data_IF_277112494700
#
_entry.id   IF_277112494700
#
_cell.length_a   1.000
_cell.length_b   1.000
_cell.length_c   1.000
_cell.angle_alpha   90.00
_cell.angle_beta   90.00
_cell.angle_gamma   90.00
#
_symmetry.space_group_name_H-M   'P 1'
#
loop_
_entity.id
_entity.type
_entity.pdbx_description
1 polymer ?
#
# COMPACT_ATOMS: atom_id res chain seq x y z
N UNK A 1 4.25 -20.87 12.03
CA UNK A 1 5.41 -20.55 11.01
C UNK A 1 6.85 -19.56 11.47
N UNK A 2 7.88 -19.91 11.54
CA UNK A 2 8.99 -19.64 12.65
C UNK A 2 9.48 -17.74 12.19
N UNK A 3 9.16 -17.60 11.25
CA UNK A 3 9.30 -16.45 10.90
C UNK A 3 7.99 -15.36 11.41
N UNK A 4 6.72 -16.00 11.16
CA UNK A 4 5.38 -15.16 11.85
C UNK A 4 5.56 -15.67 13.51
N UNK A 5 5.72 -16.67 14.22
CA UNK A 5 5.93 -16.82 15.59
C UNK A 5 7.26 -16.28 16.01
N UNK A 6 7.90 -15.16 15.17
CA UNK A 6 9.06 -14.41 15.93
C UNK A 6 8.49 -12.59 15.85
N UNK A 7 7.65 -12.76 14.57
CA UNK A 7 7.46 -11.70 14.99
C UNK A 7 6.17 -11.31 15.74
N UNK A 8 5.52 -12.30 16.45
CA UNK A 8 4.08 -12.17 17.60
C UNK A 8 5.21 -11.78 18.42
N UNK A 9 6.26 -12.39 18.84
CA UNK A 9 7.34 -12.13 20.18
C UNK A 9 8.03 -11.05 20.13
N UNK A 10 8.07 -10.43 19.38
CA UNK A 10 8.89 -9.23 18.98
C UNK A 10 8.00 -7.55 18.67
N UNK A 11 6.98 -8.20 18.62
CA UNK A 11 5.48 -7.14 18.37
C UNK A 11 5.88 -6.46 17.02
N UNK A 12 6.33 -6.98 15.87
CA UNK A 12 6.88 -6.88 14.83
C UNK A 12 5.62 -7.33 13.61
N UNK A 13 5.82 -6.35 12.63
CA UNK A 13 4.42 -6.58 11.66
C UNK A 13 5.61 -7.04 10.61
N UNK A 14 5.28 -7.70 9.63
CA UNK A 14 5.88 -8.58 8.53
C UNK A 14 4.76 -8.13 7.54
N UNK A 15 5.32 -7.33 6.19
CA UNK A 15 4.57 -6.67 5.57
C UNK A 15 4.88 -7.51 4.18
N UNK A 16 4.14 -8.17 3.46
CA UNK A 16 4.23 -8.77 2.64
C UNK A 16 4.02 -7.72 1.02
N UNK A 17 4.88 -7.69 0.33
CA UNK A 17 4.79 -6.75 -0.99
C UNK A 17 4.26 -7.41 -1.92
N UNK A 18 3.70 -6.43 -2.73
CA UNK A 18 3.40 -6.76 -4.51
C UNK A 18 4.42 -6.49 -5.15
N UNK A 19 5.30 -7.47 -5.44
CA UNK A 19 6.53 -6.55 -6.77
C UNK A 19 6.11 -7.33 -8.07
N UNK A 20 5.91 -8.35 -8.25
CA UNK A 20 6.18 -8.50 -10.43
C UNK A 20 4.72 -9.78 -10.79
N UNK A 21 3.63 -9.73 -9.42
CA UNK A 21 2.72 -10.48 -9.24
C UNK A 21 2.06 -9.81 -10.54
N UNK A 22 1.35 -10.57 -11.53
CA UNK A 22 0.09 -10.05 -12.23
C UNK A 22 -1.63 -9.87 -11.70
N UNK A 23 -1.80 -10.20 -11.08
CA UNK A 23 -2.96 -10.57 -10.19
C UNK A 23 -2.93 -10.73 -8.77
N UNK A 24 -3.48 -10.89 -8.02
CA UNK A 24 -3.42 -10.80 -6.67
C UNK A 24 -3.57 -12.25 -6.43
N UNK A 25 -4.12 -13.07 -6.95
CA UNK A 25 -4.91 -14.45 -6.15
C UNK A 25 -3.86 -15.10 -5.33
N UNK A 26 -2.12 -15.11 -5.99
CA UNK A 26 -0.54 -16.07 -5.71
C UNK A 26 -1.04 -15.46 -4.30
N UNK A 27 -0.74 -14.19 -3.64
CA UNK A 27 -1.00 -13.31 -2.51
C UNK A 27 -2.35 -13.76 -1.35
N UNK A 28 -3.34 -13.55 -2.07
CA UNK A 28 -4.60 -14.19 -1.43
C UNK A 28 -4.38 -15.54 -0.74
N UNK A 29 -4.05 -16.03 -1.81
CA UNK A 29 -4.58 -17.69 -1.10
C UNK A 29 -3.39 -17.91 -0.16
N UNK A 30 -1.87 -17.29 -0.57
CA UNK A 30 -0.88 -17.10 0.63
C UNK A 30 -1.53 -16.44 2.36
N UNK A 31 -2.45 -15.72 2.26
CA UNK A 31 -2.92 -15.00 3.40
C UNK A 31 -4.37 -15.92 3.91
N UNK A 32 -4.80 -16.50 3.05
CA UNK A 32 -6.18 -17.76 3.45
C UNK A 32 -5.60 -18.71 3.82
N UNK A 33 -3.75 -19.83 3.56
CA UNK A 33 -3.52 -20.51 3.51
C UNK A 33 -2.62 -20.58 5.05
N UNK A 34 -1.92 -19.45 5.55
CA UNK A 34 -1.13 -18.87 6.51
C UNK A 34 -2.65 -18.57 7.83
N UNK A 35 -2.13 -19.27 9.17
CA UNK A 35 -2.41 -17.91 10.17
C UNK A 35 -3.00 -16.85 10.41
N UNK A 36 -4.15 -16.74 10.53
CA UNK A 36 -4.78 -15.22 10.58
C UNK A 36 -4.24 -14.67 11.76
N UNK A 37 -3.25 -13.37 11.64
CA UNK A 37 -2.61 -12.71 12.62
C UNK A 37 -2.25 -11.09 12.01
N UNK A 38 -2.31 -10.31 13.39
CA UNK A 38 -1.73 -8.86 13.12
C UNK A 38 -0.41 -9.02 12.78
N UNK A 39 0.38 -9.91 12.84
CA UNK A 39 1.73 -9.84 12.69
C UNK A 39 2.32 -10.37 11.31
N UNK A 40 1.26 -10.52 10.11
CA UNK A 40 1.75 -10.93 8.60
C UNK A 40 0.76 -9.88 8.07
N UNK A 41 1.11 -9.31 6.81
CA UNK A 41 0.57 -8.04 6.43
C UNK A 41 0.54 -7.64 5.09
N UNK A 42 -0.44 -6.75 4.67
CA UNK A 42 0.09 -6.59 2.90
C UNK A 42 0.44 -4.96 3.08
N UNK A 43 1.74 -4.96 2.45
CA UNK A 43 2.36 -3.85 1.76
C UNK A 43 1.85 -3.94 0.58
N UNK A 44 0.90 -2.82 0.09
CA UNK A 44 0.50 -2.12 -1.55
C UNK A 44 0.94 -1.37 -1.92
N UNK A 45 2.46 -2.01 -3.17
CA UNK A 45 3.35 -0.70 -3.90
C UNK A 45 2.82 -0.32 -5.18
N UNK A 46 2.59 1.06 -4.90
CA UNK A 46 1.53 1.85 -6.19
C UNK A 46 2.59 1.35 -7.18
N UNK A 47 3.75 1.80 -7.29
CA UNK A 47 4.14 1.26 -8.77
C UNK A 47 4.69 0.29 -9.51
N UNK A 48 4.95 -0.58 -8.26
CA UNK A 48 4.89 -2.18 -8.67
C UNK A 48 3.33 -2.55 -9.57
N UNK A 49 2.35 -1.88 -8.72
CA UNK A 49 1.10 -2.32 -9.60
C UNK A 49 0.96 -1.89 -10.57
N UNK A 50 1.28 -0.58 -10.87
CA UNK A 50 1.78 0.24 -12.09
C UNK A 50 1.56 -0.84 -13.34
N UNK A 51 3.10 -0.84 -12.62
CA UNK A 51 4.13 -1.72 -14.14
C UNK A 51 3.59 -2.81 -14.39
N UNK A 52 3.22 -3.84 -13.46
CA UNK A 52 3.53 -5.43 -13.63
C UNK A 52 2.66 -5.78 -13.61
N UNK A 53 1.27 -5.14 -12.75
CA UNK A 53 -0.13 -5.83 -12.72
C UNK A 53 -0.64 -6.07 -14.13
N UNK A 54 -1.58 -7.04 -14.52
CA UNK A 54 -2.32 -7.03 -15.75
C UNK A 54 -3.78 -7.36 -15.44
N UNK A 55 -4.28 -6.44 -13.95
CA UNK A 55 -5.83 -6.60 -13.55
C UNK A 55 -5.92 -4.92 -13.14
N UNK A 56 -7.00 -4.33 -12.53
CA UNK A 56 -7.19 -3.01 -12.24
C UNK A 56 -6.58 -3.24 -10.91
N UNK A 57 -5.79 -1.89 -10.44
CA UNK A 57 -5.27 -1.80 -8.75
C UNK A 57 -6.85 -1.88 -7.58
N UNK A 58 -7.95 -1.65 -8.38
CA UNK A 58 -8.99 -1.87 -7.38
C UNK A 58 -9.37 -3.32 -6.89
N UNK A 59 -8.64 -3.91 -7.96
CA UNK A 59 -9.11 -5.44 -7.90
C UNK A 59 -7.99 -5.92 -6.52
N UNK A 60 -6.47 -5.63 -6.71
CA UNK A 60 -5.87 -6.09 -5.54
C UNK A 60 -6.48 -5.14 -4.22
N UNK A 61 -6.84 -4.15 -4.23
CA UNK A 61 -7.48 -3.03 -3.16
C UNK A 61 -8.46 -4.04 -2.59
N UNK A 62 -9.69 -4.45 -3.30
CA UNK A 62 -10.89 -5.39 -2.99
C UNK A 62 -9.93 -7.12 -2.31
N UNK A 63 -9.24 -7.76 -3.11
CA UNK A 63 -8.92 -8.76 -2.81
C UNK A 63 -8.05 -9.14 -1.32
N UNK A 64 -6.92 -7.60 -1.43
CA UNK A 64 -6.19 -7.77 -0.19
C UNK A 64 -6.01 -6.93 0.25
N UNK A 65 -6.86 -6.01 0.64
CA UNK A 65 -7.24 -4.44 2.10
C UNK A 65 -7.84 -5.20 3.03
N UNK A 66 -8.36 -6.28 3.29
CA UNK A 66 -8.32 -6.63 5.00
C UNK A 66 -7.50 -7.07 5.27
N UNK A 67 -5.94 -7.19 4.75
CA UNK A 67 -4.67 -7.01 4.74
C UNK A 67 -4.03 -6.26 4.81
N UNK A 68 -4.14 -5.16 4.52
CA UNK A 68 -3.52 -3.82 4.47
C UNK A 68 -2.80 -3.30 5.64
N UNK A 69 -1.77 -2.93 5.35
CA UNK A 69 -1.09 -2.11 6.63
C UNK A 69 0.11 -0.79 6.54
N UNK A 70 0.30 -1.25 5.04
CA UNK A 70 1.47 -0.13 4.55
C UNK A 70 1.14 -0.30 2.90
N UNK A 71 1.38 0.98 2.72
CA UNK A 71 1.02 1.18 1.52
C UNK A 71 2.88 1.99 0.73
N UNK A 72 3.61 1.45 -0.24
CA UNK A 72 4.98 2.47 -0.92
C UNK A 72 4.05 3.16 -1.68
N UNK A 73 4.66 4.25 -1.66
CA UNK A 73 4.43 5.65 -2.99
C UNK A 73 5.35 5.85 -3.45
N UNK A 74 5.25 5.40 -4.99
CA UNK A 74 6.13 5.92 -6.12
C UNK A 74 5.20 5.80 -7.80
N UNK A 75 5.39 6.84 -8.01
CA UNK A 75 4.95 6.27 -9.71
C UNK A 75 5.72 5.90 -10.55
N UNK A 76 4.41 5.54 -11.97
CA UNK A 76 5.24 5.31 -13.45
C UNK A 76 4.30 5.28 -14.12
N UNK A 77 4.71 5.61 -15.26
CA UNK A 77 4.02 5.29 -16.96
C UNK A 77 3.22 4.13 -17.29
N UNK A 78 3.27 3.11 -16.16
CA UNK A 78 2.71 1.50 -16.65
C UNK A 78 3.89 0.46 -16.73
N UNK A 79 4.76 0.85 -17.73
CA UNK A 79 5.24 0.05 -18.55
C UNK A 79 6.44 -0.23 -17.41
N UNK A 80 7.24 0.09 -16.59
CA UNK A 80 8.43 -0.40 -15.92
C UNK A 80 8.28 0.10 -14.37
N UNK A 81 9.29 -0.24 -13.39
CA UNK A 81 9.53 0.54 -12.39
C UNK A 81 10.63 1.23 -11.94
N UNK A 82 10.06 3.18 -12.62
CA UNK A 82 10.65 4.47 -12.74
C UNK A 82 10.84 5.06 -11.25
N UNK A 83 10.21 4.75 -10.44
CA UNK A 83 10.46 5.60 -9.21
C UNK A 83 9.84 6.79 -9.75
N UNK A 84 9.02 7.48 -10.38
CA UNK A 84 8.46 8.48 -10.26
C UNK A 84 8.30 9.40 -9.30
N UNK A 85 8.09 10.69 -8.84
CA UNK A 85 7.21 11.55 -7.89
C UNK A 85 5.60 11.37 -8.19
N UNK A 86 5.17 11.11 -6.71
CA UNK A 86 3.39 10.58 -7.49
C UNK A 86 2.67 11.90 -7.65
N UNK A 87 1.55 11.41 -8.67
CA UNK A 87 1.50 12.29 -9.76
C UNK A 87 2.37 12.90 -10.83
N UNK A 88 2.90 12.35 -10.73
CA UNK A 88 3.97 12.53 -12.47
C UNK A 88 3.48 11.10 -13.09
N UNK A 89 3.61 10.22 -12.72
CA UNK A 89 2.88 9.16 -13.65
C UNK A 89 1.87 8.53 -13.93
N UNK A 90 1.02 7.72 -14.14
CA UNK A 90 -0.34 6.75 -14.13
C UNK A 90 -0.82 6.83 -13.19
N UNK A 91 -0.56 6.24 -12.23
CA UNK A 91 -1.11 5.27 -11.36
C UNK A 91 -2.13 6.55 -11.08
N UNK A 92 -3.26 5.60 -10.83
CA UNK A 92 -4.43 5.92 -10.60
C UNK A 92 -4.82 6.64 -8.84
N UNK A 93 -3.82 7.12 -8.30
CA UNK A 93 -4.16 7.51 -6.97
C UNK A 93 -5.47 7.81 -6.20
N UNK A 94 -6.30 8.73 -7.22
CA UNK A 94 -8.10 8.74 -6.55
C UNK A 94 -8.52 7.36 -6.68
N UNK A 95 -8.02 6.72 -6.70
CA UNK A 95 -8.87 5.09 -6.37
C UNK A 95 -8.53 4.12 -4.99
N UNK A 96 -6.86 4.72 -4.89
CA UNK A 96 -6.71 4.06 -3.39
C UNK A 96 -7.78 5.17 -2.51
N UNK A 97 -6.75 6.26 -2.87
CA UNK A 97 -7.82 7.30 -1.86
C UNK A 97 -8.97 7.22 -1.89
N UNK A 98 -10.19 6.91 -2.43
CA UNK A 98 -11.46 6.31 -2.42
C UNK A 98 -11.41 5.06 -1.82
N UNK A 99 -11.24 4.20 -2.02
CA UNK A 99 -10.47 3.11 -1.26
C UNK A 99 -10.83 2.68 0.35
N UNK A 100 -9.51 3.78 0.39
CA UNK A 100 -9.02 4.10 1.80
C UNK A 100 -9.88 4.92 3.09
N UNK A 101 -10.34 5.51 2.14
CA UNK A 101 -11.61 6.51 3.07
C UNK A 101 -12.80 5.63 3.43
N UNK A 102 -13.19 4.62 1.96
CA UNK A 102 -14.43 3.60 2.15
C UNK A 102 -14.76 2.64 3.27
N UNK A 103 -13.70 2.18 2.98
CA UNK A 103 -12.54 1.30 4.08
C UNK A 103 -12.71 1.66 5.33
N UNK A 104 -12.11 3.26 5.33
CA UNK A 104 -11.26 3.92 6.83
C UNK A 104 -10.54 2.98 7.54
N UNK A 105 -9.28 2.62 5.96
CA UNK A 105 -8.32 2.51 6.44
C UNK A 105 -7.14 3.53 6.13
N UNK A 106 -6.30 3.24 7.33
CA UNK A 106 -4.98 4.23 7.18
C UNK A 106 -3.62 3.32 7.56
N UNK A 107 -3.08 3.20 6.27
CA UNK A 107 -1.88 2.70 6.34
C UNK A 107 -1.00 3.37 6.51
N UNK A 108 0.54 2.95 6.83
CA UNK A 108 1.81 3.32 6.81
C UNK A 108 2.28 3.62 5.50
N UNK A 109 2.08 4.96 4.95
CA UNK A 109 3.02 5.17 3.91
C UNK A 109 4.67 5.49 3.87
N UNK A 110 5.28 5.26 2.85
CA UNK A 110 6.25 4.63 2.63
C UNK A 110 6.98 5.46 1.07
N UNK A 111 7.36 6.31 1.09
CA UNK A 111 8.11 7.05 0.00
C UNK A 111 9.20 5.99 -0.46
N UNK A 112 9.15 6.12 -2.12
CA UNK A 112 10.42 5.21 -2.51
C UNK A 112 11.11 6.08 -3.45
N UNK A 113 11.45 7.66 -3.31
CA UNK A 113 12.42 8.31 -4.35
C UNK A 113 13.84 7.67 -4.31
N UNK A 114 14.24 7.49 -5.68
CA UNK A 114 15.73 7.23 -5.77
C UNK A 114 17.05 8.52 -6.08
N UNK A 115 16.12 9.65 -5.94
CA UNK A 115 16.82 10.88 -5.21
C UNK A 115 16.37 12.10 -4.53
N UNK A 116 17.03 13.29 -4.30
CA UNK A 116 16.58 14.28 -3.32
C UNK A 116 15.58 15.26 -4.24
N UNK A 117 16.06 15.16 -5.12
CA UNK A 117 14.70 15.98 -6.09
C UNK A 117 13.16 14.68 -6.18
N UNK A 118 13.31 13.90 -6.84
CA UNK A 118 12.61 12.95 -6.42
C UNK A 118 11.73 13.59 -4.50
N UNK A 119 12.56 12.62 -4.28
CA UNK A 119 11.51 13.26 -2.52
C UNK A 119 10.94 14.71 -2.50
N UNK A 120 11.46 15.83 -2.99
CA UNK A 120 11.14 17.12 -2.63
C UNK A 120 9.66 16.95 -3.62
N UNK A 121 9.78 16.97 -4.60
CA UNK A 121 8.49 16.81 -5.77
C UNK A 121 7.62 15.93 -5.11
N UNK A 122 7.78 14.55 -4.55
CA UNK A 122 6.44 13.55 -4.05
C UNK A 122 5.70 14.55 -2.73
N UNK A 123 7.06 14.57 -1.62
CA UNK A 123 6.09 16.03 -0.86
C UNK A 123 5.71 16.85 -1.46
N UNK A 124 6.03 17.88 -2.48
CA UNK A 124 5.11 19.26 -2.26
C UNK A 124 3.67 18.32 -3.35
N UNK A 125 3.47 17.61 -3.92
CA UNK A 125 2.55 17.02 -4.68
C UNK A 125 1.25 15.87 -3.68
N UNK A 126 2.09 15.23 -2.75
CA UNK A 126 1.10 14.52 -1.93
C UNK A 126 -0.45 14.97 -1.33
N UNK A 127 -0.25 15.82 -1.00
CA UNK A 127 -1.83 16.72 -0.73
C UNK A 127 -2.61 16.83 -2.09
N UNK A 128 -1.98 16.56 -3.06
CA UNK A 128 -3.09 16.47 -4.20
C UNK A 128 -3.25 15.25 -4.84
N UNK A 129 -2.73 14.43 -4.62
CA UNK A 129 -2.79 13.13 -5.12
C UNK A 129 -4.51 12.24 -4.77
N UNK A 130 -4.88 12.76 -3.61
CA UNK A 130 -6.11 12.59 -2.97
C UNK A 130 -6.14 11.51 -2.14
N UNK A 131 -5.19 10.93 -1.28
CA UNK A 131 -5.15 10.26 -0.25
C UNK A 131 -5.73 10.80 1.04
N UNK A 132 -6.23 10.19 2.03
CA UNK A 132 -6.47 10.87 3.13
C UNK A 132 -5.32 11.17 4.32
N UNK A 133 -4.32 12.10 4.14
CA UNK A 133 -3.37 11.52 4.51
C UNK A 133 -3.07 12.55 6.03
N UNK A 134 -4.56 13.78 5.76
CA UNK A 134 -4.62 14.84 7.28
C UNK A 134 -5.68 14.32 7.69
N UNK A 135 -6.54 12.85 7.28
CA UNK A 135 -7.43 12.51 8.05
C UNK A 135 -7.70 11.58 9.21
N UNK A 136 -8.37 11.82 10.37
CA UNK A 136 -8.26 11.10 11.84
C UNK A 136 -7.61 9.52 11.35
N UNK A 137 -7.42 8.76 12.04
CA UNK A 137 -7.13 7.37 12.03
C UNK A 137 -8.41 7.06 13.03
N UNK A 138 -9.42 5.91 12.28
CA UNK A 138 -10.44 5.63 12.31
C UNK A 138 -10.04 5.11 13.66
N UNK A 139 -10.92 4.87 15.06
CA UNK A 139 -10.78 4.68 16.30
C UNK A 139 -9.69 5.34 17.37
N UNK A 140 -9.24 6.27 16.67
CA UNK A 140 -7.97 7.01 17.45
C UNK A 140 -9.15 7.72 18.93
N UNK A 141 -7.98 8.34 19.68
CA UNK A 141 -8.40 9.50 20.53
C UNK A 141 -9.06 10.28 20.20
N UNK A 142 -9.50 10.97 19.44
CA UNK A 142 -10.10 11.68 18.75
C UNK A 142 -11.95 11.16 18.07
N UNK A 143 -11.54 9.95 17.94
CA UNK A 143 -13.12 9.42 17.83
C UNK A 143 -13.85 8.06 19.14
N UNK A 144 -13.20 8.72 19.92
CA UNK A 144 -13.25 8.84 21.80
C UNK A 144 -14.74 9.63 21.96
N UNK A 145 -15.86 8.88 22.35
CA UNK A 145 -16.94 10.10 23.02
C UNK A 145 -16.29 10.76 24.38
#
# INVERSE_FOLDING_TARGET
>A
MPLIEEAEKTGTVLCLENVYEREPDILRQLFEELPATPHFRFCFDTGHCNAFAKTDPLLWLETLGPYLAEVHLHDNHGETDEHLPVGEGTFPFAVLGSYLREHRLRPIYTLEPHTEEHLVRTLARLGSIGLPLDEPIPGGPEDAP
#
